data_IF_147387925426
#
_entry.id   IF_147387925426
#
_cell.length_a   1.000
_cell.length_b   1.000
_cell.length_c   1.000
_cell.angle_alpha   90.00
_cell.angle_beta   90.00
_cell.angle_gamma   90.00
#
_symmetry.space_group_name_H-M   'P 1'
#
loop_
_entity.id
_entity.type
_entity.pdbx_description
1 polymer ?
2 polymer ?
3 water ?
#
# COMPACT_ATOMS: atom_id res chain seq x y z
N UNK A 1 8.60 13.99 5.02
CA UNK A 1 8.96 13.33 3.77
C UNK A 1 8.55 14.18 2.58
N UNK A 2 7.33 14.71 2.63
CA UNK A 2 6.80 15.61 1.61
C UNK A 2 6.52 16.95 2.27
N UNK A 3 7.03 18.02 1.68
CA UNK A 3 6.93 19.36 2.25
C UNK A 3 6.16 20.25 1.29
N UNK A 4 5.24 21.05 1.82
CA UNK A 4 4.39 21.92 1.04
C UNK A 4 4.53 23.35 1.53
N UNK A 5 4.75 24.28 0.61
CA UNK A 5 4.90 25.70 0.92
C UNK A 5 3.80 26.46 0.19
N UNK A 6 3.05 27.26 0.93
CA UNK A 6 1.94 28.03 0.38
C UNK A 6 2.27 29.51 0.30
N UNK A 7 1.74 30.16 -0.73
CA UNK A 7 1.95 31.58 -0.94
C UNK A 7 0.84 32.12 -1.81
N UNK A 8 0.33 33.29 -1.45
CA UNK A 8 -0.71 33.92 -2.25
C UNK A 8 -1.76 34.61 -1.41
N UNK A 9 -1.85 34.28 -0.13
CA UNK A 9 -2.87 34.86 0.72
C UNK A 9 -2.64 36.33 0.96
N UNK A 10 -3.68 36.98 1.47
CA UNK A 10 -3.59 38.40 1.79
C UNK A 10 -4.97 39.00 1.94
N UNK A 11 -4.99 40.33 2.03
CA UNK A 11 -6.22 41.10 2.21
C UNK A 11 -6.72 41.59 0.87
N UNK A 12 -8.00 41.33 0.60
CA UNK A 12 -8.64 41.70 -0.66
C UNK A 12 -10.00 42.31 -0.37
N UNK A 13 -10.37 43.31 -1.15
CA UNK A 13 -11.67 43.94 -0.99
C UNK A 13 -12.78 42.96 -1.38
N UNK A 14 -13.96 43.11 -0.81
CA UNK A 14 -15.08 42.21 -1.17
C UNK A 14 -15.37 42.28 -2.66
N UNK A 15 -15.65 41.13 -3.26
CA UNK A 15 -15.83 41.03 -4.69
C UNK A 15 -14.54 40.96 -5.48
N UNK A 16 -13.39 40.98 -4.81
CA UNK A 16 -12.11 41.00 -5.49
C UNK A 16 -11.68 39.64 -5.98
N UNK A 17 -10.39 39.33 -5.90
CA UNK A 17 -9.87 38.07 -6.40
C UNK A 17 -8.57 37.75 -5.69
N UNK A 18 -8.22 36.46 -5.70
CA UNK A 18 -7.00 35.98 -5.08
C UNK A 18 -6.62 34.66 -5.70
N UNK A 19 -5.33 34.43 -5.88
CA UNK A 19 -4.82 33.14 -6.35
C UNK A 19 -3.83 32.61 -5.32
N UNK A 20 -4.08 31.40 -4.85
CA UNK A 20 -3.22 30.74 -3.88
C UNK A 20 -2.37 29.69 -4.58
N UNK A 21 -1.20 29.41 -4.03
CA UNK A 21 -0.30 28.43 -4.61
C UNK A 21 0.20 27.50 -3.52
N UNK A 22 0.64 26.31 -3.92
CA UNK A 22 1.11 25.30 -2.98
C UNK A 22 2.10 24.40 -3.71
N UNK A 23 3.39 24.60 -3.46
CA UNK A 23 4.44 23.84 -4.12
C UNK A 23 4.85 22.66 -3.23
N UNK A 24 4.86 21.47 -3.82
CA UNK A 24 5.23 20.25 -3.11
C UNK A 24 6.72 20.01 -3.26
N UNK A 25 7.26 19.20 -2.36
CA UNK A 25 8.68 18.89 -2.32
C UNK A 25 8.87 17.54 -1.66
N UNK A 26 10.03 16.93 -1.89
CA UNK A 26 10.31 15.62 -1.33
C UNK A 26 10.02 14.49 -2.31
N UNK A 27 9.33 13.46 -1.84
CA UNK A 27 8.91 12.36 -2.71
C UNK A 27 7.54 12.73 -3.28
N UNK A 28 7.52 13.06 -4.56
CA UNK A 28 6.32 13.60 -5.20
C UNK A 28 5.76 12.63 -6.24
N UNK A 29 6.16 11.36 -6.19
CA UNK A 29 5.69 10.38 -7.15
C UNK A 29 4.51 9.56 -6.65
N UNK A 30 4.34 9.45 -5.33
CA UNK A 30 3.24 8.71 -4.74
C UNK A 30 2.06 9.58 -4.38
N UNK A 31 2.14 10.89 -4.61
CA UNK A 31 1.04 11.79 -4.31
C UNK A 31 -0.04 11.63 -5.37
N UNK A 32 -1.27 11.36 -4.93
CA UNK A 32 -2.39 11.16 -5.83
C UNK A 32 -3.48 12.22 -5.72
N UNK A 33 -3.70 12.81 -4.55
CA UNK A 33 -4.70 13.86 -4.36
C UNK A 33 -4.05 15.03 -3.64
N UNK A 34 -4.43 16.24 -4.01
CA UNK A 34 -3.93 17.46 -3.39
C UNK A 34 -5.05 18.49 -3.39
N UNK A 35 -5.34 19.07 -2.23
CA UNK A 35 -6.51 19.92 -2.10
C UNK A 35 -6.25 21.11 -1.20
N UNK A 36 -7.32 21.87 -0.94
CA UNK A 36 -7.28 23.07 -0.13
C UNK A 36 -8.37 23.01 0.91
N UNK A 37 -8.10 23.55 2.10
CA UNK A 37 -9.03 23.58 3.22
C UNK A 37 -9.02 24.98 3.84
N UNK A 38 -10.08 25.32 4.56
CA UNK A 38 -10.11 26.58 5.29
C UNK A 38 -10.68 26.38 6.69
N UNK A 39 -10.11 27.10 7.65
CA UNK A 39 -10.52 27.04 9.04
C UNK A 39 -10.95 28.44 9.47
N UNK A 40 -12.24 28.71 9.45
CA UNK A 40 -12.75 29.97 9.94
C UNK A 40 -12.44 30.11 11.43
N UNK A 41 -12.22 31.34 11.91
CA UNK A 41 -11.83 31.50 13.32
C UNK A 41 -12.99 31.14 14.24
N UNK A 42 -12.80 30.08 15.03
CA UNK A 42 -13.85 29.55 15.87
C UNK A 42 -14.54 28.32 15.31
N UNK A 43 -14.11 27.82 14.16
CA UNK A 43 -14.71 26.66 13.52
C UNK A 43 -13.61 25.71 13.05
N UNK A 44 -14.03 24.52 12.64
CA UNK A 44 -13.10 23.48 12.24
C UNK A 44 -12.82 23.55 10.74
N UNK A 45 -11.94 22.67 10.27
CA UNK A 45 -11.55 22.69 8.87
C UNK A 45 -12.73 22.37 7.97
N UNK A 46 -12.74 23.00 6.80
CA UNK A 46 -13.72 22.77 5.76
C UNK A 46 -12.98 22.46 4.47
N UNK A 47 -13.65 21.80 3.55
CA UNK A 47 -13.07 21.52 2.25
C UNK A 47 -13.37 22.69 1.31
N UNK A 48 -12.36 23.14 0.58
CA UNK A 48 -12.52 24.18 -0.42
C UNK A 48 -12.47 23.61 -1.83
N UNK A 49 -11.50 22.75 -2.10
CA UNK A 49 -11.35 22.14 -3.41
C UNK A 49 -10.44 20.94 -3.27
N UNK A 50 -10.43 20.11 -4.30
CA UNK A 50 -9.61 18.91 -4.31
C UNK A 50 -9.31 18.56 -5.77
N UNK A 51 -8.05 18.20 -6.04
CA UNK A 51 -7.64 17.79 -7.37
C UNK A 51 -6.81 16.53 -7.24
N UNK A 52 -6.79 15.74 -8.30
CA UNK A 52 -6.01 14.52 -8.36
C UNK A 52 -5.19 14.54 -9.64
N UNK A 53 -4.16 13.70 -9.67
CA UNK A 53 -3.36 13.57 -10.89
C UNK A 53 -4.20 12.86 -11.94
N UNK A 54 -4.87 13.64 -12.79
CA UNK A 54 -5.89 13.13 -13.67
C UNK A 54 -7.02 14.14 -13.82
N UNK A 55 -6.93 15.24 -13.08
CA UNK A 55 -7.78 16.38 -13.31
C UNK A 55 -9.21 16.25 -12.84
N UNK A 56 -9.50 15.35 -11.90
CA UNK A 56 -10.84 15.22 -11.36
C UNK A 56 -10.96 16.15 -10.15
N UNK A 57 -11.77 17.20 -10.30
CA UNK A 57 -11.85 18.25 -9.30
C UNK A 57 -13.13 18.14 -8.48
N UNK A 58 -12.98 18.23 -7.16
CA UNK A 58 -14.09 18.19 -6.21
C UNK A 58 -14.15 19.53 -5.49
N UNK A 59 -15.33 20.11 -5.43
CA UNK A 59 -15.50 21.43 -4.82
C UNK A 59 -16.45 21.36 -3.63
N UNK A 60 -16.75 22.53 -3.07
CA UNK A 60 -17.75 22.68 -2.04
C UNK A 60 -18.87 23.56 -2.57
N UNK A 61 -20.09 23.29 -2.11
CA UNK A 61 -21.25 24.01 -2.63
C UNK A 61 -21.15 25.51 -2.39
N UNK A 62 -20.69 25.90 -1.20
CA UNK A 62 -20.60 27.32 -0.88
C UNK A 62 -19.66 28.08 -1.80
N UNK A 63 -18.70 27.39 -2.41
CA UNK A 63 -17.71 28.01 -3.29
C UNK A 63 -17.78 27.47 -4.71
N UNK A 64 -18.82 26.70 -5.04
CA UNK A 64 -18.93 26.12 -6.37
C UNK A 64 -19.24 27.20 -7.39
N UNK A 65 -18.50 27.19 -8.50
CA UNK A 65 -18.66 28.19 -9.54
C UNK A 65 -17.83 29.44 -9.36
N UNK A 66 -17.19 29.61 -8.21
CA UNK A 66 -16.30 30.72 -7.94
C UNK A 66 -14.83 30.30 -7.90
N UNK A 67 -14.50 29.31 -7.09
CA UNK A 67 -13.13 28.88 -6.92
C UNK A 67 -12.78 27.85 -7.98
N UNK A 68 -11.53 27.88 -8.44
CA UNK A 68 -11.08 26.99 -9.52
C UNK A 68 -9.69 26.46 -9.16
N UNK A 69 -9.62 25.19 -8.79
CA UNK A 69 -8.35 24.54 -8.45
C UNK A 69 -7.75 23.95 -9.72
N UNK A 70 -6.46 24.16 -9.91
CA UNK A 70 -5.76 23.66 -11.07
C UNK A 70 -4.39 23.16 -10.63
N UNK A 71 -3.76 22.37 -11.48
CA UNK A 71 -2.47 21.79 -11.18
C UNK A 71 -1.47 22.12 -12.29
N UNK A 72 -0.19 22.14 -11.93
CA UNK A 72 0.89 22.37 -12.87
C UNK A 72 1.97 21.31 -12.61
N UNK A 73 2.00 20.27 -13.43
CA UNK A 73 2.95 19.18 -13.23
C UNK A 73 4.38 19.58 -13.50
N UNK A 74 4.61 20.73 -14.16
CA UNK A 74 5.99 21.18 -14.39
C UNK A 74 6.70 21.46 -13.07
N UNK A 75 6.01 22.09 -12.12
CA UNK A 75 6.61 22.43 -10.83
C UNK A 75 5.85 21.86 -9.65
N UNK A 76 4.95 20.90 -9.87
CA UNK A 76 4.24 20.19 -8.80
C UNK A 76 3.45 21.15 -7.91
N UNK A 77 2.84 22.16 -8.52
CA UNK A 77 2.09 23.19 -7.81
C UNK A 77 0.60 23.01 -8.04
N UNK A 78 -0.20 23.40 -7.06
CA UNK A 78 -1.64 23.51 -7.20
C UNK A 78 -2.03 24.94 -6.93
N UNK A 79 -2.85 25.51 -7.79
CA UNK A 79 -3.35 26.87 -7.63
C UNK A 79 -4.82 26.82 -7.25
N UNK A 80 -5.30 27.91 -6.67
CA UNK A 80 -6.70 28.04 -6.28
C UNK A 80 -7.13 29.47 -6.62
N UNK A 81 -7.80 29.64 -7.75
CA UNK A 81 -8.28 30.95 -8.16
C UNK A 81 -9.60 31.24 -7.46
N UNK A 82 -9.62 32.27 -6.62
CA UNK A 82 -10.77 32.62 -5.81
C UNK A 82 -11.33 33.96 -6.29
N UNK A 83 -12.34 33.91 -7.13
CA UNK A 83 -13.00 35.11 -7.63
C UNK A 83 -14.23 35.44 -6.80
N UNK A 84 -14.69 36.68 -6.91
CA UNK A 84 -15.87 37.19 -6.21
C UNK A 84 -15.87 36.80 -4.74
N UNK A 85 -14.88 37.31 -4.03
CA UNK A 85 -14.64 36.93 -2.65
C UNK A 85 -15.54 37.75 -1.72
N UNK A 86 -16.58 37.12 -1.19
CA UNK A 86 -17.40 37.78 -0.19
C UNK A 86 -16.73 37.73 1.17
N UNK A 87 -17.12 38.61 2.10
CA UNK A 87 -16.44 38.66 3.41
C UNK A 87 -16.47 37.36 4.18
N UNK A 88 -17.46 36.49 3.92
CA UNK A 88 -17.52 35.20 4.60
C UNK A 88 -16.45 34.22 4.14
N UNK A 89 -15.57 34.63 3.24
CA UNK A 89 -14.50 33.79 2.73
C UNK A 89 -13.21 33.96 3.52
N UNK A 90 -13.20 34.79 4.55
CA UNK A 90 -11.99 34.99 5.33
C UNK A 90 -11.75 33.78 6.22
N UNK A 91 -10.55 33.22 6.12
CA UNK A 91 -10.17 32.01 6.84
C UNK A 91 -8.68 31.78 6.62
N UNK A 92 -8.17 30.71 7.19
CA UNK A 92 -6.78 30.29 6.98
C UNK A 92 -6.83 29.09 6.04
N UNK A 93 -6.18 29.23 4.88
CA UNK A 93 -6.24 28.22 3.84
C UNK A 93 -5.01 27.33 3.91
N UNK A 94 -5.23 26.02 3.95
CA UNK A 94 -4.15 25.05 4.10
C UNK A 94 -4.15 24.08 2.93
N UNK A 95 -2.98 23.53 2.67
CA UNK A 95 -2.77 22.60 1.58
C UNK A 95 -2.72 21.17 2.12
N UNK A 96 -3.04 20.23 1.23
CA UNK A 96 -3.02 18.81 1.57
C UNK A 96 -2.33 18.05 0.45
N UNK A 97 -1.81 16.87 0.78
CA UNK A 97 -1.17 16.01 -0.20
C UNK A 97 -1.24 14.59 0.33
N UNK A 98 -1.87 13.69 -0.40
CA UNK A 98 -2.05 12.31 0.02
C UNK A 98 -1.01 11.43 -0.68
N UNK A 99 -0.20 10.72 0.12
CA UNK A 99 0.74 9.75 -0.39
C UNK A 99 0.12 8.36 -0.24
N UNK A 100 -0.05 7.65 -1.35
CA UNK A 100 -0.61 6.31 -1.33
C UNK A 100 0.42 5.33 -1.89
N UNK A 101 0.71 4.29 -1.12
CA UNK A 101 1.67 3.26 -1.49
C UNK A 101 1.01 1.91 -1.33
N UNK A 102 1.25 1.00 -2.27
CA UNK A 102 0.56 -0.28 -2.33
C UNK A 102 1.58 -1.41 -2.19
N UNK A 103 1.33 -2.32 -1.27
CA UNK A 103 2.18 -3.49 -1.02
C UNK A 103 1.35 -4.77 -0.98
N UNK A 104 1.97 -5.85 -0.53
CA UNK A 104 1.42 -7.18 -0.73
C UNK A 104 0.24 -7.50 0.18
N UNK A 105 -0.18 -6.59 1.05
CA UNK A 105 -1.38 -6.82 1.85
C UNK A 105 -2.34 -5.63 1.84
N UNK A 106 -2.05 -4.56 1.13
CA UNK A 106 -2.97 -3.46 1.00
C UNK A 106 -2.28 -2.12 0.88
N UNK A 107 -3.07 -1.07 0.66
CA UNK A 107 -2.50 0.26 0.52
C UNK A 107 -2.27 0.96 1.86
N UNK A 108 -1.48 2.02 1.80
CA UNK A 108 -1.18 2.85 2.96
C UNK A 108 -1.28 4.31 2.54
N UNK A 109 -1.81 5.14 3.42
CA UNK A 109 -2.02 6.55 3.10
C UNK A 109 -1.40 7.46 4.14
N UNK A 110 -0.79 8.54 3.65
CA UNK A 110 -0.10 9.50 4.50
C UNK A 110 -0.48 10.90 4.04
N UNK A 111 -1.10 11.68 4.93
CA UNK A 111 -1.52 13.04 4.61
C UNK A 111 -0.47 14.02 5.11
N UNK A 112 -0.11 14.97 4.25
CA UNK A 112 0.85 16.02 4.57
C UNK A 112 0.16 17.36 4.45
N UNK A 113 0.36 18.21 5.46
CA UNK A 113 -0.30 19.50 5.53
C UNK A 113 0.72 20.62 5.36
N UNK A 114 0.32 21.67 4.65
CA UNK A 114 1.20 22.81 4.42
C UNK A 114 1.31 23.68 5.65
N UNK A 115 1.49 24.98 5.41
CA UNK A 115 1.72 25.93 6.49
C UNK A 115 0.51 26.80 6.80
N UNK A 116 -0.36 27.06 5.82
CA UNK A 116 -1.51 27.90 6.04
C UNK A 116 -1.25 29.35 5.70
N UNK A 117 -2.04 29.91 4.80
CA UNK A 117 -1.98 31.32 4.44
C UNK A 117 -3.27 32.00 4.89
N UNK A 118 -3.14 33.05 5.70
CA UNK A 118 -4.31 33.77 6.17
C UNK A 118 -4.86 34.64 5.05
N UNK A 119 -6.14 34.49 4.77
CA UNK A 119 -6.85 35.27 3.76
C UNK A 119 -7.93 36.07 4.47
N UNK A 120 -7.87 37.39 4.34
CA UNK A 120 -8.84 38.29 4.97
C UNK A 120 -9.54 39.10 3.89
N UNK A 121 -10.86 39.09 3.91
CA UNK A 121 -11.67 39.79 2.92
C UNK A 121 -12.42 40.91 3.63
N UNK A 122 -12.08 42.15 3.31
CA UNK A 122 -12.71 43.31 3.92
C UNK A 122 -12.40 44.58 3.13
N UNK B 15 -10.58 -31.88 -10.69
CA UNK B 15 -9.57 -30.93 -11.11
C UNK B 15 -9.17 -30.00 -9.97
N UNK B 16 -10.04 -29.90 -8.96
CA UNK B 16 -9.75 -29.05 -7.81
C UNK B 16 -8.59 -29.58 -6.97
N UNK B 17 -8.19 -30.83 -7.17
CA UNK B 17 -7.09 -31.42 -6.41
C UNK B 17 -5.76 -31.34 -7.17
N UNK B 18 -5.76 -31.60 -8.47
CA UNK B 18 -4.54 -31.48 -9.25
C UNK B 18 -4.04 -30.04 -9.25
N UNK B 19 -4.96 -29.08 -9.39
CA UNK B 19 -4.60 -27.67 -9.35
C UNK B 19 -4.16 -27.26 -7.95
N UNK B 20 -4.74 -27.85 -6.91
CA UNK B 20 -4.39 -27.48 -5.55
C UNK B 20 -2.93 -27.80 -5.24
N UNK B 21 -2.44 -28.95 -5.70
CA UNK B 21 -1.05 -29.35 -5.49
C UNK B 21 -0.18 -29.03 -6.69
N UNK B 22 -0.46 -27.91 -7.37
CA UNK B 22 0.31 -27.48 -8.53
C UNK B 22 1.25 -26.36 -8.12
N UNK B 23 2.52 -26.50 -8.48
CA UNK B 23 3.52 -25.50 -8.18
C UNK B 23 3.47 -24.30 -9.12
N UNK B 24 3.54 -24.55 -10.43
CA UNK B 24 3.42 -23.42 -11.37
C UNK B 24 2.10 -22.66 -11.27
N UNK B 25 0.99 -23.37 -11.04
CA UNK B 25 -0.31 -22.71 -11.06
C UNK B 25 -0.48 -21.78 -9.86
N UNK B 26 -0.02 -22.21 -8.68
CA UNK B 26 -0.06 -21.34 -7.52
C UNK B 26 0.77 -20.09 -7.73
N UNK B 27 1.86 -20.22 -8.49
CA UNK B 27 2.71 -19.07 -8.79
C UNK B 27 1.99 -18.10 -9.73
N UNK B 28 1.38 -18.63 -10.80
CA UNK B 28 0.68 -17.79 -11.76
C UNK B 28 -0.53 -17.13 -11.13
N UNK B 29 -1.28 -17.87 -10.30
CA UNK B 29 -2.45 -17.30 -9.65
C UNK B 29 -2.05 -16.24 -8.62
N UNK B 30 -0.84 -16.34 -8.08
CA UNK B 30 -0.38 -15.34 -7.12
C UNK B 30 -0.02 -14.04 -7.80
N UNK B 31 0.65 -14.11 -8.97
CA UNK B 31 0.97 -12.89 -9.71
C UNK B 31 -0.29 -12.23 -10.26
N UNK B 32 -1.25 -13.04 -10.72
CA UNK B 32 -2.50 -12.47 -11.20
C UNK B 32 -3.25 -11.74 -10.09
N UNK B 33 -3.29 -12.33 -8.89
CA UNK B 33 -4.00 -11.70 -7.79
C UNK B 33 -3.25 -10.50 -7.24
N UNK B 34 -1.93 -10.48 -7.36
CA UNK B 34 -1.17 -9.30 -6.97
C UNK B 34 -1.30 -8.18 -8.00
N UNK B 35 -1.36 -8.54 -9.29
CA UNK B 35 -1.58 -7.56 -10.34
C UNK B 35 -2.97 -6.94 -10.20
N UNK B 36 -3.97 -7.77 -9.94
CA UNK B 36 -5.33 -7.28 -9.81
C UNK B 36 -5.48 -6.36 -8.61
N UNK B 37 -4.82 -6.69 -7.50
CA UNK B 37 -4.93 -5.87 -6.31
C UNK B 37 -4.16 -4.56 -6.44
N UNK B 38 -3.02 -4.57 -7.11
CA UNK B 38 -2.28 -3.34 -7.32
C UNK B 38 -2.98 -2.43 -8.32
N UNK B 39 -3.64 -3.01 -9.32
CA UNK B 39 -4.37 -2.21 -10.31
C UNK B 39 -5.54 -1.50 -9.66
N UNK B 40 -6.26 -2.19 -8.78
CA UNK B 40 -7.43 -1.59 -8.14
C UNK B 40 -7.05 -0.44 -7.22
N UNK B 41 -5.98 -0.60 -6.46
CA UNK B 41 -5.59 0.42 -5.49
C UNK B 41 -4.72 1.53 -6.07
N UNK B 42 -4.38 1.46 -7.36
CA UNK B 42 -3.53 2.46 -7.98
C UNK B 42 -4.13 3.08 -9.23
N UNK B 43 -4.96 2.36 -9.96
CA UNK B 43 -5.57 2.85 -11.19
C UNK B 43 -7.08 2.97 -11.12
N UNK B 44 -7.75 2.05 -10.43
CA UNK B 44 -9.20 2.14 -10.31
C UNK B 44 -9.57 3.12 -9.20
N UNK B 45 -8.88 3.06 -8.06
CA UNK B 45 -9.09 3.98 -6.95
C UNK B 45 -7.89 4.90 -6.90
N UNK B 46 -7.93 5.96 -7.70
CA UNK B 46 -6.85 6.95 -7.75
C UNK B 46 -7.14 8.19 -6.93
N UNK B 47 -8.41 8.58 -6.83
CA UNK B 47 -8.81 9.69 -5.99
C UNK B 47 -9.14 9.31 -4.57
N UNK B 48 -8.94 8.05 -4.19
CA UNK B 48 -9.24 7.63 -2.83
C UNK B 48 -8.18 8.15 -1.87
N UNK B 49 -8.63 8.71 -0.75
CA UNK B 49 -7.75 9.21 0.30
C UNK B 49 -8.22 8.63 1.63
N UNK B 50 -7.32 7.93 2.31
CA UNK B 50 -7.67 7.30 3.59
C UNK B 50 -6.38 7.09 4.38
N UNK B 51 -6.19 7.88 5.43
CA UNK B 51 -5.02 7.78 6.28
C UNK B 51 -5.28 7.00 7.56
N UNK B 52 -6.42 6.31 7.66
CA UNK B 52 -6.66 5.37 8.74
C UNK B 52 -6.31 3.99 8.22
N UNK B 53 -5.01 3.67 8.28
CA UNK B 53 -4.49 2.48 7.60
C UNK B 53 -5.04 1.19 8.22
N UNK B 54 -4.94 1.06 9.55
CA UNK B 54 -5.27 -0.21 10.17
C UNK B 54 -6.77 -0.48 10.13
N UNK B 55 -7.58 0.56 10.11
CA UNK B 55 -9.03 0.37 10.05
C UNK B 55 -9.47 -0.06 8.66
N UNK B 56 -8.78 0.43 7.62
CA UNK B 56 -9.10 -0.01 6.28
C UNK B 56 -8.63 -1.43 6.02
N UNK B 57 -7.48 -1.81 6.60
CA UNK B 57 -7.00 -3.18 6.47
C UNK B 57 -7.85 -4.14 7.30
N UNK B 58 -8.37 -3.68 8.43
CA UNK B 58 -9.33 -4.49 9.18
C UNK B 58 -10.62 -4.69 8.40
N UNK B 59 -11.01 -3.68 7.61
CA UNK B 59 -12.19 -3.82 6.77
C UNK B 59 -11.94 -4.83 5.66
N UNK B 60 -10.71 -4.87 5.14
CA UNK B 60 -10.37 -5.85 4.12
C UNK B 60 -10.52 -7.28 4.65
N UNK B 61 -10.06 -7.52 5.88
CA UNK B 61 -10.19 -8.85 6.47
C UNK B 61 -11.66 -9.19 6.74
N UNK B 62 -12.48 -8.17 7.00
CA UNK B 62 -13.92 -8.40 7.15
C UNK B 62 -14.53 -8.80 5.82
N UNK B 63 -14.06 -8.19 4.73
CA UNK B 63 -14.61 -8.48 3.41
C UNK B 63 -14.24 -9.89 2.98
N UNK B 64 -13.00 -10.31 3.25
CA UNK B 64 -12.59 -11.67 2.90
C UNK B 64 -13.28 -12.70 3.77
N UNK B 65 -13.62 -12.33 5.00
CA UNK B 65 -14.30 -13.27 5.91
C UNK B 65 -15.73 -13.50 5.44
N UNK B 66 -16.43 -12.44 5.04
CA UNK B 66 -17.80 -12.60 4.57
C UNK B 66 -17.83 -13.18 3.17
N UNK B 67 -16.73 -13.02 2.42
CA UNK B 67 -16.68 -13.56 1.05
C UNK B 67 -16.62 -15.08 1.07
N UNK B 68 -15.71 -15.65 1.86
CA UNK B 68 -15.56 -17.10 1.90
C UNK B 68 -16.53 -17.72 2.87
N UNK B 69 -16.96 -16.98 3.90
CA UNK B 69 -17.96 -17.49 4.81
C UNK B 69 -19.31 -17.66 4.13
N UNK B 70 -19.61 -16.81 3.15
CA UNK B 70 -20.85 -16.93 2.40
C UNK B 70 -20.77 -18.01 1.33
N UNK B 71 -19.59 -18.18 0.73
CA UNK B 71 -19.41 -19.25 -0.23
C UNK B 71 -19.56 -20.61 0.43
N UNK B 72 -18.98 -20.78 1.61
CA UNK B 72 -19.15 -22.04 2.34
C UNK B 72 -20.58 -22.23 2.80
N UNK B 73 -21.25 -21.15 3.22
CA UNK B 73 -22.65 -21.24 3.62
C UNK B 73 -23.57 -21.50 2.44
N UNK B 74 -23.13 -21.21 1.22
CA UNK B 74 -23.85 -21.55 0.01
C UNK B 74 -23.49 -22.94 -0.49
N UNK B 75 -22.66 -23.67 0.25
CA UNK B 75 -22.25 -25.04 -0.08
C UNK B 75 -21.41 -25.10 -1.36
N UNK B 76 -20.70 -24.01 -1.67
CA UNK B 76 -19.81 -23.98 -2.83
C UNK B 76 -18.43 -24.46 -2.41
N UNK B 77 -17.82 -23.78 -1.45
CA UNK B 77 -16.55 -24.17 -0.90
C UNK B 77 -16.78 -24.78 0.48
N UNK B 78 -15.73 -25.33 1.07
CA UNK B 78 -15.83 -25.89 2.41
C UNK B 78 -14.48 -25.76 3.09
N UNK B 79 -14.51 -25.45 4.39
CA UNK B 79 -13.30 -25.41 5.19
C UNK B 79 -13.67 -25.80 6.62
N UNK B 80 -12.63 -25.96 7.44
CA UNK B 80 -12.80 -26.44 8.81
C UNK B 80 -13.61 -25.45 9.63
N UNK B 81 -14.28 -25.98 10.66
CA UNK B 81 -14.94 -25.14 11.64
C UNK B 81 -13.92 -24.41 12.51
N UNK B 82 -14.33 -23.30 13.09
CA UNK B 82 -13.47 -22.58 14.01
C UNK B 82 -13.20 -23.41 15.24
N UNK B 83 -11.94 -23.43 15.69
CA UNK B 83 -11.52 -24.23 16.84
C UNK B 83 -10.79 -23.34 17.83
N UNK B 84 -11.16 -23.46 19.10
CA UNK B 84 -10.50 -22.67 20.14
C UNK B 84 -9.05 -23.08 20.32
N UNK B 85 -8.76 -24.39 20.28
CA UNK B 85 -7.41 -24.88 20.48
C UNK B 85 -6.53 -24.71 19.25
N UNK B 86 -7.10 -24.36 18.10
CA UNK B 86 -6.32 -24.13 16.89
C UNK B 86 -6.19 -22.66 16.55
N UNK B 87 -7.08 -21.83 17.10
CA UNK B 87 -6.88 -20.39 17.04
C UNK B 87 -5.79 -19.95 18.00
N UNK B 88 -5.69 -20.61 19.16
CA UNK B 88 -4.63 -20.32 20.11
C UNK B 88 -3.25 -20.72 19.60
N UNK B 89 -3.19 -21.62 18.62
CA UNK B 89 -1.93 -22.03 18.01
C UNK B 89 -1.62 -21.27 16.74
N UNK B 90 -2.60 -20.60 16.15
CA UNK B 90 -2.39 -19.71 15.03
C UNK B 90 -2.14 -18.27 15.46
N UNK B 91 -2.30 -17.97 16.75
CA UNK B 91 -2.12 -16.61 17.24
C UNK B 91 -0.75 -16.01 16.90
N UNK B 92 0.38 -16.72 17.08
CA UNK B 92 1.66 -16.11 16.69
C UNK B 92 1.72 -15.71 15.23
N UNK B 93 1.10 -16.47 14.33
CA UNK B 93 1.14 -16.12 12.91
C UNK B 93 0.29 -14.89 12.63
N UNK B 94 -0.87 -14.78 13.30
CA UNK B 94 -1.70 -13.58 13.12
C UNK B 94 -1.06 -12.36 13.74
N UNK B 95 -0.38 -12.53 14.88
CA UNK B 95 0.36 -11.43 15.50
C UNK B 95 1.51 -10.97 14.61
N UNK B 96 2.20 -11.90 13.97
CA UNK B 96 3.28 -11.53 13.07
C UNK B 96 2.76 -10.86 11.80
N UNK B 97 1.58 -11.26 11.32
CA UNK B 97 1.03 -10.66 10.12
C UNK B 97 0.71 -9.18 10.34
N UNK B 98 0.18 -8.83 11.52
CA UNK B 98 -0.03 -7.43 11.84
C UNK B 98 1.29 -6.75 12.19
N UNK B 99 2.28 -7.53 12.65
CA UNK B 99 3.59 -6.96 12.96
C UNK B 99 4.25 -6.41 11.70
N UNK B 100 4.15 -7.13 10.58
CA UNK B 100 4.68 -6.61 9.32
C UNK B 100 3.91 -5.39 8.86
N UNK B 101 2.60 -5.35 9.13
CA UNK B 101 1.78 -4.22 8.69
C UNK B 101 2.18 -2.96 9.45
N UNK B 102 2.36 -3.08 10.77
CA UNK B 102 2.68 -1.92 11.59
C UNK B 102 4.08 -1.40 11.31
N UNK B 103 5.05 -2.29 11.17
CA UNK B 103 6.43 -1.85 11.02
C UNK B 103 6.68 -1.28 9.63
N UNK B 104 5.98 -1.77 8.62
CA UNK B 104 6.15 -1.26 7.26
C UNK B 104 5.49 0.12 7.12
N UNK B 105 4.33 0.30 7.73
CA UNK B 105 3.70 1.62 7.71
C UNK B 105 4.59 2.66 8.38
N UNK B 106 5.21 2.29 9.50
CA UNK B 106 6.14 3.18 10.17
C UNK B 106 7.46 3.29 9.42
N UNK B 107 7.80 2.31 8.59
CA UNK B 107 9.02 2.39 7.79
C UNK B 107 8.85 3.32 6.60
N UNK B 108 7.67 3.35 6.00
CA UNK B 108 7.39 4.19 4.84
C UNK B 108 7.06 5.62 5.20
N UNK B 109 6.91 5.93 6.49
CA UNK B 109 6.71 7.31 6.89
C UNK B 109 8.02 8.09 6.90
N UNK B 110 9.15 7.41 7.02
CA UNK B 110 10.46 8.03 6.91
C UNK B 110 11.24 7.60 5.66
N UNK B 111 10.93 6.44 5.09
CA UNK B 111 11.63 5.92 3.92
C UNK B 111 10.71 5.94 2.71
N UNK B 112 11.34 5.88 1.54
CA UNK B 112 10.62 5.88 0.27
C UNK B 112 10.35 4.45 -0.19
N UNK B 113 9.51 4.34 -1.21
CA UNK B 113 9.24 3.02 -1.81
C UNK B 113 10.49 2.42 -2.45
N UNK B 114 11.29 3.15 -3.24
CA UNK B 114 12.50 2.54 -3.80
C UNK B 114 13.47 2.00 -2.76
N UNK B 115 13.61 2.69 -1.62
CA UNK B 115 14.50 2.19 -0.57
C UNK B 115 13.84 1.06 0.20
N UNK B 116 12.51 1.08 0.28
CA UNK B 116 11.79 -0.03 0.90
C UNK B 116 11.98 -1.32 0.12
N UNK B 117 11.99 -1.22 -1.22
CA UNK B 117 12.15 -2.42 -2.05
C UNK B 117 13.58 -2.94 -2.00
N UNK B 118 14.57 -2.08 -1.74
CA UNK B 118 15.94 -2.55 -1.59
C UNK B 118 16.05 -3.48 -0.39
N UNK B 119 15.45 -3.07 0.73
CA UNK B 119 15.50 -3.88 1.95
C UNK B 119 14.60 -5.11 1.85
N UNK B 120 13.47 -4.99 1.15
CA UNK B 120 12.58 -6.12 1.00
C UNK B 120 13.15 -7.21 0.10
N UNK B 121 14.04 -6.86 -0.82
CA UNK B 121 14.74 -7.84 -1.64
C UNK B 121 16.00 -8.35 -0.96
N UNK B 122 16.39 -7.77 0.17
CA UNK B 122 17.47 -8.28 0.99
C UNK B 122 16.98 -9.29 2.02
N UNK B 123 15.67 -9.44 2.19
CA UNK B 123 15.13 -10.44 3.09
C UNK B 123 15.04 -11.81 2.46
N UNK B 124 15.01 -11.89 1.12
CA UNK B 124 14.98 -13.21 0.48
C UNK B 124 16.27 -13.96 0.77
N UNK B 125 17.39 -13.24 0.94
CA UNK B 125 18.63 -13.88 1.35
C UNK B 125 18.55 -14.36 2.78
N UNK B 126 17.61 -13.85 3.57
CA UNK B 126 17.43 -14.23 4.96
C UNK B 126 16.39 -15.32 5.12
N UNK B 127 15.34 -15.31 4.29
CA UNK B 127 14.39 -16.41 4.26
C UNK B 127 15.02 -17.65 3.62
N UNK B 128 15.83 -17.45 2.58
CA UNK B 128 16.50 -18.58 1.93
C UNK B 128 17.43 -19.29 2.88
N UNK B 129 18.08 -18.56 3.78
CA UNK B 129 19.00 -19.11 4.76
C UNK B 129 18.32 -19.44 6.07
N UNK B 130 17.03 -19.15 6.21
CA UNK B 130 16.25 -19.60 7.35
C UNK B 130 15.54 -20.89 7.04
N UNK B 131 15.10 -21.04 5.80
CA UNK B 131 14.55 -22.32 5.34
C UNK B 131 15.60 -23.42 5.40
N UNK B 132 16.86 -23.07 5.21
CA UNK B 132 17.93 -24.08 5.28
C UNK B 132 18.14 -24.53 6.72
N UNK B 133 18.15 -23.58 7.67
CA UNK B 133 18.42 -23.93 9.06
C UNK B 133 17.25 -24.70 9.65
N UNK B 134 16.03 -24.25 9.41
CA UNK B 134 14.86 -24.77 10.11
C UNK B 134 14.18 -25.90 9.34
N UNK B 135 14.01 -25.75 8.03
CA UNK B 135 13.37 -26.76 7.22
C UNK B 135 14.36 -27.73 6.57
N UNK B 136 15.66 -27.49 6.72
CA UNK B 136 16.65 -28.40 6.15
C UNK B 136 16.84 -28.21 4.66
N UNK B 137 18.07 -28.33 4.19
CA UNK B 137 18.34 -28.22 2.78
C UNK B 137 19.68 -27.54 2.56
N UNK B 138 19.76 -26.82 1.43
CA UNK B 138 20.94 -26.04 1.10
C UNK B 138 20.54 -24.93 0.15
N UNK B 139 21.33 -23.87 0.13
CA UNK B 139 21.18 -22.77 -0.83
C UNK B 139 22.32 -22.89 -1.82
N UNK B 140 21.98 -23.15 -3.08
CA UNK B 140 22.99 -23.33 -4.10
C UNK B 140 23.60 -21.99 -4.50
N UNK B 141 24.69 -22.08 -5.26
CA UNK B 141 25.33 -20.86 -5.77
C UNK B 141 24.51 -20.22 -6.88
N UNK B 142 23.89 -21.03 -7.74
CA UNK B 142 23.01 -20.48 -8.77
C UNK B 142 21.81 -19.76 -8.17
N UNK B 143 21.22 -20.32 -7.12
CA UNK B 143 20.11 -19.66 -6.45
C UNK B 143 20.55 -18.40 -5.73
N UNK B 144 21.73 -18.43 -5.11
CA UNK B 144 22.23 -17.24 -4.40
C UNK B 144 22.48 -16.09 -5.36
N UNK B 145 23.05 -16.36 -6.53
CA UNK B 145 23.35 -15.29 -7.48
C UNK B 145 22.07 -14.66 -8.02
N UNK B 146 20.95 -15.39 -7.96
CA UNK B 146 19.68 -14.80 -8.36
C UNK B 146 19.13 -13.88 -7.27
N UNK B 147 19.46 -14.15 -6.00
CA UNK B 147 19.06 -13.24 -4.94
C UNK B 147 19.78 -11.92 -5.05
N UNK B 148 21.07 -11.95 -5.42
CA UNK B 148 21.83 -10.72 -5.56
C UNK B 148 21.49 -9.98 -6.86
N UNK B 149 20.84 -10.66 -7.80
CA UNK B 149 20.43 -10.00 -9.03
C UNK B 149 19.08 -9.32 -8.88
N UNK B 150 18.31 -9.71 -7.86
CA UNK B 150 17.12 -8.95 -7.52
C UNK B 150 17.45 -7.73 -6.67
N UNK B 151 18.48 -7.83 -5.83
CA UNK B 151 18.94 -6.66 -5.10
C UNK B 151 19.60 -5.67 -6.05
N UNK B 152 20.34 -6.17 -7.05
CA UNK B 152 20.93 -5.28 -8.03
C UNK B 152 19.87 -4.50 -8.78
N UNK B 153 18.81 -5.17 -9.23
CA UNK B 153 17.75 -4.46 -9.95
C UNK B 153 17.09 -3.41 -9.07
N UNK B 154 16.96 -3.69 -7.78
CA UNK B 154 16.46 -2.69 -6.84
C UNK B 154 17.41 -1.52 -6.72
N UNK B 155 18.71 -1.79 -6.63
CA UNK B 155 19.70 -0.72 -6.49
C UNK B 155 19.70 0.16 -7.73
N UNK B 156 19.65 -0.44 -8.92
CA UNK B 156 19.63 0.33 -10.16
C UNK B 156 18.36 1.15 -10.27
N UNK B 157 17.21 0.56 -9.92
CA UNK B 157 15.95 1.30 -10.01
C UNK B 157 15.93 2.47 -9.04
N UNK B 158 16.50 2.30 -7.85
CA UNK B 158 16.52 3.37 -6.86
C UNK B 158 17.39 4.53 -7.32
N UNK B 159 18.50 4.22 -7.99
CA UNK B 159 19.42 5.25 -8.45
C UNK B 159 18.96 5.94 -9.73
N UNK B 160 17.71 5.76 -10.12
CA UNK B 160 17.18 6.41 -11.31
C UNK B 160 15.75 6.86 -11.15
N UNK B 170 16.76 15.87 8.66
CA UNK B 170 16.77 15.27 9.99
C UNK B 170 17.61 14.01 10.02
N UNK B 171 18.51 13.91 11.00
CA UNK B 171 19.33 12.71 11.14
C UNK B 171 18.59 11.63 11.92
N UNK B 172 17.84 12.02 12.95
CA UNK B 172 17.08 11.04 13.72
C UNK B 172 16.01 10.39 12.85
N UNK B 173 15.39 11.15 11.95
CA UNK B 173 14.31 10.63 11.13
C UNK B 173 14.80 9.48 10.25
N UNK B 174 15.99 9.61 9.68
CA UNK B 174 16.54 8.56 8.84
C UNK B 174 17.15 7.42 9.64
N UNK B 175 17.38 7.61 10.94
CA UNK B 175 17.73 6.48 11.82
C UNK B 175 16.51 5.64 12.12
N UNK B 176 15.38 6.28 12.37
CA UNK B 176 14.13 5.55 12.58
C UNK B 176 13.62 4.93 11.28
N UNK B 177 14.11 5.41 10.15
CA UNK B 177 13.72 4.81 8.88
C UNK B 177 14.28 3.40 8.72
N UNK B 178 15.53 3.20 9.14
CA UNK B 178 16.14 1.88 9.00
C UNK B 178 15.85 0.99 10.21
N UNK B 179 15.55 1.58 11.37
CA UNK B 179 15.15 0.77 12.51
C UNK B 179 13.82 0.09 12.23
N UNK B 180 12.83 0.86 11.76
CA UNK B 180 11.53 0.29 11.42
C UNK B 180 11.61 -0.55 10.15
N UNK B 181 12.74 -0.52 9.44
CA UNK B 181 12.88 -1.32 8.24
C UNK B 181 13.57 -2.65 8.53
N UNK B 182 14.49 -2.67 9.50
CA UNK B 182 15.10 -3.94 9.89
C UNK B 182 14.14 -4.77 10.74
N UNK B 183 13.24 -4.12 11.47
CA UNK B 183 12.22 -4.86 12.21
C UNK B 183 11.19 -5.45 11.26
N UNK B 184 10.91 -4.78 10.14
CA UNK B 184 10.07 -5.38 9.12
C UNK B 184 10.75 -6.56 8.46
N UNK B 185 12.07 -6.50 8.30
CA UNK B 185 12.80 -7.61 7.71
C UNK B 185 12.67 -8.87 8.57
N UNK B 186 12.74 -8.70 9.89
CA UNK B 186 12.65 -9.83 10.79
C UNK B 186 11.22 -10.35 10.88
N UNK B 187 10.25 -9.45 10.86
CA UNK B 187 8.84 -9.86 10.98
C UNK B 187 8.34 -10.50 9.69
N UNK B 188 8.84 -10.04 8.54
CA UNK B 188 8.45 -10.63 7.27
C UNK B 188 9.07 -12.01 7.09
N UNK B 189 10.33 -12.17 7.51
CA UNK B 189 10.99 -13.47 7.39
C UNK B 189 10.40 -14.46 8.38
N UNK B 190 10.14 -14.02 9.62
CA UNK B 190 9.57 -14.91 10.61
C UNK B 190 8.15 -15.32 10.25
N UNK B 191 7.40 -14.43 9.59
CA UNK B 191 6.03 -14.73 9.25
C UNK B 191 5.93 -15.94 8.34
N UNK B 192 6.68 -15.93 7.24
CA UNK B 192 6.57 -17.01 6.25
C UNK B 192 7.16 -18.31 6.80
N UNK B 193 8.27 -18.23 7.52
CA UNK B 193 8.90 -19.43 8.04
C UNK B 193 8.03 -20.10 9.10
N UNK B 194 7.45 -19.30 10.00
CA UNK B 194 6.58 -19.85 11.03
C UNK B 194 5.26 -20.32 10.42
N UNK B 195 4.71 -19.57 9.47
CA UNK B 195 3.45 -19.94 8.86
C UNK B 195 3.57 -21.25 8.08
N UNK B 196 4.59 -21.36 7.22
CA UNK B 196 4.73 -22.55 6.41
C UNK B 196 4.93 -23.80 7.26
N UNK B 197 5.58 -23.66 8.42
CA UNK B 197 5.69 -24.77 9.34
C UNK B 197 4.33 -25.19 9.86
N UNK B 198 3.47 -24.22 10.15
CA UNK B 198 2.17 -24.47 10.79
C UNK B 198 1.11 -24.96 9.83
N UNK B 199 1.38 -24.98 8.52
CA UNK B 199 0.44 -25.56 7.56
C UNK B 199 0.79 -27.03 7.37
N UNK B 200 1.72 -27.55 8.19
CA UNK B 200 2.17 -28.92 8.05
C UNK B 200 1.91 -29.78 9.27
N UNK B 201 1.85 -29.20 10.47
CA UNK B 201 1.36 -29.96 11.61
C UNK B 201 -0.15 -29.86 11.77
N UNK B 202 -0.79 -28.99 11.00
CA UNK B 202 -2.24 -28.87 11.01
C UNK B 202 -2.90 -29.43 9.76
N UNK B 203 -2.12 -29.68 8.70
CA UNK B 203 -2.67 -30.14 7.42
C UNK B 203 -3.74 -29.20 6.92
N UNK B 204 -3.49 -27.90 7.07
CA UNK B 204 -4.43 -26.87 6.66
C UNK B 204 -4.45 -26.75 5.14
N UNK B 205 -5.63 -26.52 4.58
CA UNK B 205 -5.75 -26.19 3.17
C UNK B 205 -5.66 -24.68 3.00
N UNK B 206 -5.89 -24.21 1.78
CA UNK B 206 -5.70 -22.79 1.48
C UNK B 206 -6.87 -21.95 1.98
N UNK B 207 -7.99 -22.59 2.32
CA UNK B 207 -9.14 -21.85 2.84
C UNK B 207 -9.12 -21.82 4.36
N UNK B 208 -8.56 -22.85 4.99
CA UNK B 208 -8.35 -22.83 6.43
C UNK B 208 -7.32 -21.79 6.82
N UNK B 209 -6.25 -21.69 6.04
CA UNK B 209 -5.23 -20.67 6.30
C UNK B 209 -5.80 -19.27 6.09
N UNK B 210 -6.57 -19.09 5.03
CA UNK B 210 -7.19 -17.80 4.75
C UNK B 210 -8.19 -17.41 5.83
N UNK B 211 -8.95 -18.39 6.31
CA UNK B 211 -9.94 -18.13 7.35
C UNK B 211 -9.28 -17.68 8.64
N UNK B 212 -8.22 -18.36 9.06
CA UNK B 212 -7.59 -18.04 10.33
C UNK B 212 -6.72 -16.80 10.23
N UNK B 213 -6.12 -16.55 9.06
CA UNK B 213 -5.28 -15.37 8.89
C UNK B 213 -6.10 -14.09 8.96
N UNK B 214 -7.39 -14.17 8.63
CA UNK B 214 -8.26 -13.00 8.58
C UNK B 214 -9.08 -12.85 9.86
N UNK B 215 -9.61 -13.96 10.38
CA UNK B 215 -10.42 -13.89 11.59
C UNK B 215 -9.63 -13.33 12.76
N UNK B 216 -8.41 -13.81 12.95
CA UNK B 216 -7.62 -13.39 14.09
C UNK B 216 -7.03 -11.99 13.88
N UNK B 217 -6.81 -11.60 12.63
CA UNK B 217 -6.21 -10.30 12.36
C UNK B 217 -7.20 -9.15 12.48
N UNK B 218 -8.51 -9.43 12.47
CA UNK B 218 -9.50 -8.36 12.65
C UNK B 218 -9.39 -7.70 14.01
N UNK B 219 -9.40 -8.43 15.14
CA UNK B 219 -9.30 -7.75 16.43
C UNK B 219 -7.99 -7.01 16.63
N UNK B 220 -6.89 -7.56 16.11
CA UNK B 220 -5.59 -6.91 16.30
C UNK B 220 -5.50 -5.62 15.49
N UNK B 221 -6.00 -5.65 14.25
CA UNK B 221 -5.94 -4.46 13.42
C UNK B 221 -6.88 -3.38 13.92
N UNK B 222 -8.02 -3.76 14.49
CA UNK B 222 -8.92 -2.78 15.07
C UNK B 222 -8.35 -2.18 16.34
N UNK B 223 -7.71 -2.99 17.18
CA UNK B 223 -7.11 -2.48 18.41
C UNK B 223 -5.92 -1.58 18.09
N UNK B 224 -5.14 -1.94 17.08
CA UNK B 224 -4.03 -1.09 16.65
C UNK B 224 -4.54 0.23 16.09
N UNK B 225 -5.69 0.20 15.40
CA UNK B 225 -6.26 1.42 14.85
C UNK B 225 -6.79 2.34 15.94
N UNK B 226 -7.18 1.77 17.08
CA UNK B 226 -7.70 2.58 18.18
C UNK B 226 -6.57 3.42 18.78
N UNK B 227 -5.42 2.81 19.05
CA UNK B 227 -4.37 3.48 19.81
C UNK B 227 -3.38 4.20 18.90
N UNK B 228 -3.08 3.65 17.72
CA UNK B 228 -2.02 4.18 16.89
C UNK B 228 -2.52 5.07 15.75
N UNK B 229 -3.80 5.42 15.74
CA UNK B 229 -4.36 6.22 14.65
C UNK B 229 -5.21 7.36 15.22
N UNK B 230 -5.38 8.38 14.39
CA UNK B 230 -6.05 9.61 14.79
C UNK B 230 -7.54 9.46 14.56
N UNK B 231 -8.32 9.43 15.65
CA UNK B 231 -9.77 9.36 15.59
C UNK B 231 -10.38 10.63 16.13
N UNK B 232 -9.74 11.77 15.84
CA UNK B 232 -10.22 13.07 16.25
C UNK B 232 -11.37 13.51 15.34
N UNK B 233 -12.05 14.57 15.75
CA UNK B 233 -13.22 15.04 15.00
C UNK B 233 -12.84 15.56 13.63
N UNK B 234 -11.59 15.99 13.45
CA UNK B 234 -11.19 16.60 12.18
C UNK B 234 -10.59 15.58 11.23
N UNK B 235 -9.90 14.57 11.77
CA UNK B 235 -9.38 13.52 10.91
C UNK B 235 -10.46 12.54 10.50
N UNK B 236 -11.50 12.38 11.33
CA UNK B 236 -12.61 11.50 10.97
C UNK B 236 -13.42 12.11 9.84
N UNK B 237 -13.71 13.41 9.93
CA UNK B 237 -14.46 14.08 8.89
C UNK B 237 -13.62 14.34 7.64
N UNK B 238 -12.31 14.15 7.73
CA UNK B 238 -11.46 14.24 6.54
C UNK B 238 -11.37 12.90 5.82
N UNK B 239 -11.55 11.79 6.55
CA UNK B 239 -11.52 10.47 5.95
C UNK B 239 -12.90 10.00 5.52
N UNK B 240 -13.95 10.44 6.21
CA UNK B 240 -15.33 10.11 5.89
C UNK B 240 -16.11 11.41 5.71
N UNK B 241 -15.96 12.07 4.57
CA UNK B 241 -16.75 13.28 4.32
C UNK B 241 -18.25 12.97 4.30
N UNK B 242 -19.03 13.92 4.81
CA UNK B 242 -20.48 13.70 4.85
C UNK B 242 -21.12 13.88 3.48
N UNK B 243 -20.52 14.69 2.61
CA UNK B 243 -21.06 14.94 1.28
C UNK B 243 -20.72 13.84 0.29
N UNK B 244 -19.90 12.86 0.68
CA UNK B 244 -19.57 11.71 -0.16
C UNK B 244 -19.41 10.50 0.76
N UNK B 245 -20.50 9.75 0.94
CA UNK B 245 -20.50 8.55 1.76
C UNK B 245 -20.57 7.28 0.93
N UNK B 246 -21.37 7.29 -0.15
CA UNK B 246 -21.41 6.14 -1.05
C UNK B 246 -20.05 5.93 -1.70
N UNK B 247 -19.38 7.01 -2.09
CA UNK B 247 -18.06 6.89 -2.72
C UNK B 247 -17.03 6.33 -1.76
N UNK B 248 -17.06 6.76 -0.49
CA UNK B 248 -16.08 6.27 0.48
C UNK B 248 -16.34 4.83 0.85
N UNK B 249 -17.61 4.44 1.01
CA UNK B 249 -17.93 3.05 1.33
C UNK B 249 -17.63 2.15 0.15
N UNK B 250 -17.97 2.60 -1.06
CA UNK B 250 -17.71 1.81 -2.26
C UNK B 250 -16.21 1.58 -2.45
N UNK B 251 -15.41 2.63 -2.25
CA UNK B 251 -13.97 2.50 -2.41
C UNK B 251 -13.35 1.71 -1.27
N UNK B 252 -14.04 1.62 -0.14
CA UNK B 252 -13.54 0.83 0.98
C UNK B 252 -13.83 -0.65 0.80
N UNK B 253 -14.70 -0.98 -0.14
CA UNK B 253 -15.07 -2.38 -0.39
C UNK B 253 -14.42 -2.91 -1.65
N UNK B 254 -14.29 -2.07 -2.69
CA UNK B 254 -13.48 -2.46 -3.84
C UNK B 254 -12.01 -2.59 -3.47
N UNK B 255 -11.56 -1.86 -2.46
CA UNK B 255 -10.18 -1.98 -2.00
C UNK B 255 -9.95 -3.26 -1.21
N UNK B 256 -11.01 -3.89 -0.70
CA UNK B 256 -10.88 -5.10 0.07
C UNK B 256 -11.32 -6.33 -0.68
N UNK B 257 -12.10 -6.14 -1.74
CA UNK B 257 -12.50 -7.24 -2.61
C UNK B 257 -11.37 -7.67 -3.54
N UNK B 258 -10.43 -6.78 -3.84
CA UNK B 258 -9.27 -7.14 -4.64
C UNK B 258 -8.22 -7.90 -3.84
N UNK B 259 -8.30 -7.86 -2.51
CA UNK B 259 -7.37 -8.58 -1.66
C UNK B 259 -7.82 -9.99 -1.34
N UNK B 260 -9.01 -10.39 -1.79
CA UNK B 260 -9.45 -11.77 -1.60
C UNK B 260 -8.54 -12.73 -2.36
N UNK B 261 -8.19 -12.36 -3.59
CA UNK B 261 -7.34 -13.23 -4.40
C UNK B 261 -5.94 -13.37 -3.84
N UNK B 262 -5.40 -12.29 -3.29
CA UNK B 262 -4.02 -12.34 -2.81
C UNK B 262 -3.94 -12.99 -1.43
N UNK B 263 -5.06 -12.99 -0.70
CA UNK B 263 -5.10 -13.67 0.59
C UNK B 263 -5.11 -15.19 0.41
N UNK B 264 -5.84 -15.68 -0.59
CA UNK B 264 -5.85 -17.11 -0.87
C UNK B 264 -4.54 -17.55 -1.50
N UNK B 265 -4.04 -16.77 -2.46
CA UNK B 265 -2.90 -17.21 -3.26
C UNK B 265 -1.57 -17.02 -2.54
N UNK B 266 -1.54 -16.23 -1.47
CA UNK B 266 -0.34 -16.15 -0.65
C UNK B 266 -0.16 -17.43 0.16
N UNK B 267 -1.24 -17.89 0.80
CA UNK B 267 -1.18 -19.13 1.56
C UNK B 267 -1.10 -20.34 0.64
N UNK B 268 -1.70 -20.24 -0.55
CA UNK B 268 -1.59 -21.30 -1.53
C UNK B 268 -0.16 -21.49 -1.99
N UNK B 269 0.51 -20.39 -2.36
CA UNK B 269 1.88 -20.47 -2.84
C UNK B 269 2.83 -20.98 -1.76
N UNK B 270 2.67 -20.51 -0.53
CA UNK B 270 3.57 -20.92 0.56
C UNK B 270 3.45 -22.40 0.82
N UNK B 271 2.24 -22.95 0.72
CA UNK B 271 2.04 -24.36 1.07
C UNK B 271 2.71 -25.29 0.08
N UNK B 272 2.55 -25.02 -1.22
CA UNK B 272 2.98 -25.98 -2.23
C UNK B 272 4.46 -25.83 -2.55
N UNK B 273 4.93 -24.60 -2.77
CA UNK B 273 6.28 -24.46 -3.31
C UNK B 273 7.33 -24.29 -2.22
N UNK B 274 7.34 -23.14 -1.54
CA UNK B 274 8.37 -22.82 -0.56
C UNK B 274 8.10 -21.43 -0.02
N UNK B 275 8.75 -21.09 1.10
CA UNK B 275 8.76 -19.71 1.57
C UNK B 275 9.76 -18.88 0.77
N UNK B 276 10.83 -19.49 0.26
CA UNK B 276 11.77 -18.78 -0.58
C UNK B 276 11.17 -18.47 -1.95
N UNK B 277 10.52 -19.47 -2.56
CA UNK B 277 9.92 -19.27 -3.87
C UNK B 277 8.77 -18.26 -3.78
N UNK B 278 8.01 -18.30 -2.69
CA UNK B 278 6.93 -17.34 -2.53
C UNK B 278 7.47 -15.92 -2.39
N UNK B 279 8.63 -15.77 -1.74
CA UNK B 279 9.23 -14.45 -1.57
C UNK B 279 9.86 -13.95 -2.86
N UNK B 280 10.51 -14.84 -3.61
CA UNK B 280 11.09 -14.44 -4.89
C UNK B 280 10.01 -14.05 -5.88
N UNK B 281 8.89 -14.77 -5.89
CA UNK B 281 7.78 -14.42 -6.78
C UNK B 281 7.20 -13.06 -6.39
N UNK B 282 7.14 -12.78 -5.08
CA UNK B 282 6.65 -11.48 -4.65
C UNK B 282 7.54 -10.34 -5.12
N UNK B 283 8.86 -10.58 -5.19
CA UNK B 283 9.77 -9.57 -5.70
C UNK B 283 9.62 -9.40 -7.21
N UNK B 284 9.34 -10.51 -7.92
CA UNK B 284 9.11 -10.44 -9.36
C UNK B 284 7.73 -9.90 -9.71
N UNK B 285 6.85 -9.75 -8.72
CA UNK B 285 5.51 -9.24 -8.98
C UNK B 285 5.51 -7.74 -9.22
N UNK B 286 6.61 -7.05 -8.91
CA UNK B 286 6.71 -5.62 -9.10
C UNK B 286 7.34 -5.23 -10.42
N UNK B 287 7.76 -6.20 -11.23
CA UNK B 287 8.33 -5.93 -12.54
C UNK B 287 7.24 -5.72 -13.59
N UNK B 288 6.15 -6.50 -13.61
CA UNK B 288 5.04 -6.15 -14.52
C UNK B 288 4.49 -4.76 -14.29
N UNK B 289 4.43 -4.31 -13.04
CA UNK B 289 3.95 -2.96 -12.76
C UNK B 289 4.92 -1.92 -13.32
N UNK B 290 6.23 -2.17 -13.16
CA UNK B 290 7.23 -1.24 -13.69
C UNK B 290 7.17 -1.17 -15.21
N UNK B 291 7.01 -2.33 -15.86
CA UNK B 291 6.93 -2.35 -17.31
C UNK B 291 5.64 -1.70 -17.81
N UNK B 292 4.56 -1.81 -17.04
CA UNK B 292 3.30 -1.17 -17.41
C UNK B 292 3.43 0.35 -17.38
N UNK B 293 4.17 0.88 -16.41
CA UNK B 293 4.38 2.32 -16.36
C UNK B 293 5.18 2.85 -17.54
N UNK B 294 6.11 2.04 -18.06
CA UNK B 294 6.95 2.47 -19.17
C UNK B 294 6.27 2.40 -20.52
N UNK B 295 5.08 1.79 -20.59
CA UNK B 295 4.36 1.62 -21.85
C UNK B 295 3.00 2.31 -21.82
N UNK B 296 2.21 2.05 -20.77
CA UNK B 296 0.88 2.60 -20.64
C UNK B 296 0.86 3.94 -19.93
N UNK B 297 2.01 4.47 -19.51
CA UNK B 297 2.06 5.72 -18.77
C UNK B 297 3.27 6.51 -19.27
N UNK B 298 3.63 7.55 -18.51
CA UNK B 298 4.65 8.50 -18.91
C UNK B 298 6.01 8.24 -18.26
N UNK B 299 6.15 7.11 -17.55
CA UNK B 299 7.36 6.85 -16.79
C UNK B 299 8.59 6.87 -17.70
N UNK B 300 9.70 7.38 -17.17
CA UNK B 300 10.89 7.60 -17.98
C UNK B 300 11.45 6.28 -18.49
N UNK B 301 12.06 6.34 -19.67
CA UNK B 301 12.63 5.16 -20.31
C UNK B 301 14.15 5.24 -20.26
N UNK B 302 14.68 5.97 -19.28
CA UNK B 302 16.12 6.14 -19.16
C UNK B 302 16.80 4.80 -18.83
N UNK B 303 18.12 4.82 -18.91
CA UNK B 303 18.90 3.59 -18.73
C UNK B 303 18.68 2.98 -17.35
N UNK B 304 18.48 3.82 -16.33
CA UNK B 304 18.34 3.33 -14.97
C UNK B 304 16.95 2.79 -14.67
N UNK B 305 16.05 2.76 -15.65
CA UNK B 305 14.73 2.16 -15.49
C UNK B 305 14.45 1.04 -16.47
N UNK B 306 15.16 0.99 -17.59
CA UNK B 306 15.06 -0.14 -18.50
C UNK B 306 15.94 -1.30 -18.05
N UNK B 307 17.16 -1.00 -17.61
CA UNK B 307 18.07 -2.04 -17.15
C UNK B 307 17.67 -2.58 -15.79
N UNK B 308 16.79 -1.89 -15.08
CA UNK B 308 16.27 -2.43 -13.83
C UNK B 308 15.27 -3.56 -14.10
N UNK B 309 14.48 -3.42 -15.16
CA UNK B 309 13.52 -4.47 -15.51
C UNK B 309 14.24 -5.65 -16.13
N UNK B 310 15.21 -5.39 -17.01
CA UNK B 310 15.94 -6.46 -17.65
C UNK B 310 16.75 -7.28 -16.64
N UNK B 311 17.39 -6.60 -15.68
CA UNK B 311 18.16 -7.31 -14.67
C UNK B 311 17.23 -8.11 -13.76
N UNK B 312 16.05 -7.57 -13.45
CA UNK B 312 15.10 -8.32 -12.64
C UNK B 312 14.57 -9.55 -13.36
N UNK B 313 14.39 -9.46 -14.68
CA UNK B 313 13.98 -10.63 -15.45
C UNK B 313 15.06 -11.70 -15.44
N UNK B 314 16.33 -11.29 -15.53
CA UNK B 314 17.42 -12.25 -15.44
C UNK B 314 17.49 -12.92 -14.08
N UNK B 315 17.09 -12.20 -13.02
CA UNK B 315 17.04 -12.80 -11.69
C UNK B 315 15.99 -13.90 -11.63
N UNK B 316 14.82 -13.67 -12.23
CA UNK B 316 13.80 -14.70 -12.24
C UNK B 316 14.17 -15.89 -13.11
N UNK B 317 14.79 -15.64 -14.25
CA UNK B 317 15.17 -16.72 -15.16
C UNK B 317 16.38 -17.50 -14.66
N UNK B 318 17.14 -16.94 -13.73
CA UNK B 318 18.26 -17.67 -13.14
C UNK B 318 17.80 -18.47 -11.93
N UNK B 319 16.83 -17.93 -11.19
CA UNK B 319 16.23 -18.69 -10.10
C UNK B 319 15.48 -19.91 -10.62
N UNK B 320 14.80 -19.76 -11.76
CA UNK B 320 14.03 -20.87 -12.33
C UNK B 320 14.95 -22.02 -12.74
N UNK B 321 16.05 -21.70 -13.42
CA UNK B 321 16.97 -22.76 -13.84
C UNK B 321 17.71 -23.32 -12.63
N UNK B 322 17.95 -22.49 -11.62
CA UNK B 322 18.64 -22.96 -10.42
C UNK B 322 17.85 -24.05 -9.72
N UNK B 323 16.53 -23.91 -9.69
CA UNK B 323 15.71 -24.93 -9.06
C UNK B 323 15.61 -26.19 -9.92
N UNK B 324 15.82 -26.06 -11.22
CA UNK B 324 15.87 -27.24 -12.08
C UNK B 324 17.11 -28.07 -11.78
N UNK B 325 18.26 -27.42 -11.66
CA UNK B 325 19.48 -28.13 -11.29
C UNK B 325 19.38 -28.72 -9.89
N UNK B 326 18.78 -27.97 -8.96
CA UNK B 326 18.59 -28.46 -7.61
C UNK B 326 17.62 -29.63 -7.57
N UNK B 327 16.61 -29.64 -8.45
CA UNK B 327 15.69 -30.75 -8.52
C UNK B 327 16.37 -32.01 -9.01
N UNK B 328 17.38 -31.87 -9.86
CA UNK B 328 18.10 -32.99 -10.44
C UNK B 328 19.40 -33.30 -9.70
N UNK B 329 19.66 -32.62 -8.60
CA UNK B 329 20.89 -32.83 -7.84
C UNK B 329 20.64 -33.76 -6.66
#
# INVERSE_FOLDING_TARGET
QVQLVESGGGLVQPGGSLRLSCAASGSISEINVMGWYRQAPGKQRELVARITTGGSTNYADSVKGRFTISRDNAKNTVYLQMNSLKPEDTAVYMCNAHRRVVMEWGPLGYDYWGQGTQVTVSS
MDSKHSTSSSSSGSLATRISNSGPISIAAYCLSSILMTVTNKYVLSGFSFNLNFFLLAVQSIVCIVTIGSLKSLNIITYRQFNKDEAKKWSPIAFLLVAMIYTSSKALQYLSIPVYTIFKNLTIILIAYGEVIWFGGKVTTMALSSFLLMVLSSVIAYYGDNAAVKSHDDAFALYLGYFWMLTNCFASAAFVLIMRKRIKLTNFKDFDTMYYNNLLSIPILLICSFIFEDWSSANVSLNFPADNRVTTITAMILSGASSVGISYCSAWCVRVTSSTTYSMVGALNKLPIALSGLIFFEAAVNFWSVSSIFVGFGAGLVYAVAKQKQQKEQSQQLPTTK
#
